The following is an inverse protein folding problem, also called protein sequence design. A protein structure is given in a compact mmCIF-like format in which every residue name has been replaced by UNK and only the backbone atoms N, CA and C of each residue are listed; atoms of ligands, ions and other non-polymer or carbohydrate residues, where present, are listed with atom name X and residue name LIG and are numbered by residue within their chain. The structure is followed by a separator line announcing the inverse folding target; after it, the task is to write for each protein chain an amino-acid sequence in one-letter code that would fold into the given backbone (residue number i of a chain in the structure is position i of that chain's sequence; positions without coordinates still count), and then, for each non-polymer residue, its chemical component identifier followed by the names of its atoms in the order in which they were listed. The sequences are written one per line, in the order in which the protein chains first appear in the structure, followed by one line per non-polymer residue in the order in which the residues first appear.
data_IF_703008649831
#
_entry.id   IF_703008649831
#
_cell.length_a   1.000
_cell.length_b   1.000
_cell.length_c   1.000
_cell.angle_alpha   90.00
_cell.angle_beta   90.00
_cell.angle_gamma   90.00
#
_symmetry.space_group_name_H-M   'P 1'
#
loop_
_entity.id
_entity.type
_entity.pdbx_description
1 polymer ?
#
# COMPACT_ATOMS: atom_id res chain seq x y z
N UNK A 1 5.27 -19.13 -7.73
CA UNK A 1 5.24 -17.73 -8.49
C UNK A 1 5.11 -17.64 -6.96
N UNK A 2 5.79 -16.90 -6.11
CA UNK A 2 5.01 -16.83 -4.15
C UNK A 2 4.54 -15.19 -4.20
N UNK A 3 4.19 -15.55 -3.34
CA UNK A 3 2.88 -14.29 -2.49
C UNK A 3 3.74 -13.76 -1.31
N UNK A 4 3.58 -12.42 -1.63
CA UNK A 4 4.17 -11.17 -0.62
C UNK A 4 3.41 -10.19 0.04
N UNK A 5 3.77 -10.20 1.03
CA UNK A 5 3.03 -9.22 2.07
C UNK A 5 3.88 -8.17 2.36
N UNK A 6 3.18 -6.59 2.51
CA UNK A 6 3.43 -5.30 3.03
C UNK A 6 2.40 -4.70 3.50
N UNK A 7 2.43 -4.05 5.10
CA UNK A 7 2.02 -3.22 5.40
C UNK A 7 2.43 -2.10 5.44
N UNK A 8 1.51 -0.71 6.15
CA UNK A 8 1.98 0.89 6.30
C UNK A 8 2.91 0.76 7.36
N UNK A 9 3.33 -0.45 8.25
CA UNK A 9 3.95 -0.45 9.03
C UNK A 9 4.97 -0.75 9.02
N UNK A 10 6.35 -0.40 10.15
CA UNK A 10 7.36 -1.21 10.37
C UNK A 10 7.14 -2.48 11.04
N UNK A 11 8.00 -3.42 10.67
CA UNK A 11 7.72 -4.78 10.82
C UNK A 11 7.20 -5.24 11.93
N UNK A 12 6.38 -5.92 12.74
CA UNK A 12 6.22 -6.24 14.11
C UNK A 12 7.06 -7.04 14.69
N UNK A 13 7.88 -6.54 15.77
CA UNK A 13 8.40 -7.59 16.52
C UNK A 13 8.13 -7.50 18.00
N UNK A 14 8.65 -6.78 18.73
CA UNK A 14 8.33 -6.70 20.21
C UNK A 14 7.49 -5.56 20.16
N UNK A 15 7.16 -4.49 19.72
CA UNK A 15 6.69 -3.24 19.25
C UNK A 15 5.05 -3.99 18.61
N UNK A 16 4.03 -3.49 18.87
CA UNK A 16 2.50 -3.86 18.34
C UNK A 16 2.84 -2.91 16.54
N UNK A 17 3.18 -2.80 15.81
CA UNK A 17 2.46 -2.04 14.52
C UNK A 17 1.83 -0.45 14.98
N UNK A 18 2.23 0.69 14.39
CA UNK A 18 1.82 1.74 15.24
C UNK A 18 0.52 1.85 13.45
N UNK A 19 -0.73 2.26 13.52
CA UNK A 19 -1.50 2.48 12.88
C UNK A 19 -0.89 4.31 11.89
N UNK A 20 -0.92 4.20 10.97
CA UNK A 20 -0.17 5.74 10.36
C UNK A 20 -1.93 6.24 9.83
N UNK A 21 -1.70 7.95 10.45
CA UNK A 21 -2.69 9.14 10.46
C UNK A 21 -2.86 9.61 9.27
N UNK A 22 -4.13 9.80 8.35
CA UNK A 22 -4.45 9.78 7.73
C UNK A 22 -4.12 11.75 7.33
N UNK A 23 -5.14 12.38 6.32
CA UNK A 23 -4.76 14.02 6.47
C UNK A 23 -5.86 14.34 5.07
N UNK A 24 -6.06 15.61 5.36
CA UNK A 24 -7.19 16.71 4.26
C UNK A 24 -6.36 16.86 2.93
N UNK A 25 -5.19 16.36 2.91
CA UNK A 25 -4.75 16.58 1.58
C UNK A 25 -4.32 14.67 1.58
N UNK A 26 -4.16 14.21 -0.14
CA UNK A 26 -4.25 13.19 -0.59
C UNK A 26 -2.68 12.59 0.20
N UNK A 27 -2.21 11.41 0.89
CA UNK A 27 -1.38 11.17 1.50
C UNK A 27 -1.59 9.44 1.16
N UNK A 28 -0.20 9.42 0.50
CA UNK A 28 0.09 7.55 0.37
C UNK A 28 0.45 7.08 2.10
N UNK A 29 -0.06 6.12 2.14
CA UNK A 29 0.26 5.00 3.34
C UNK A 29 0.86 3.52 3.10
N UNK A 30 1.49 3.29 2.09
CA UNK A 30 1.87 2.53 1.44
C UNK A 30 2.28 2.35 -0.10
N UNK A 31 3.63 2.68 -0.53
CA UNK A 31 4.18 2.36 -1.28
C UNK A 31 5.24 1.20 -1.69
N UNK A 32 4.71 0.41 -3.02
CA UNK A 32 5.47 -0.54 -3.74
C UNK A 32 6.70 -0.22 -4.83
N UNK A 33 7.29 0.03 -4.45
CA UNK A 33 8.46 -0.05 -5.92
C UNK A 33 8.46 -1.31 -6.82
N UNK A 34 7.68 -1.72 -8.05
CA UNK A 34 8.33 -2.29 -8.68
C UNK A 34 9.94 -2.77 -9.42
N UNK A 35 10.70 -3.82 -9.66
CA UNK A 35 12.03 -3.59 -9.89
C UNK A 35 11.68 -3.04 -11.63
N UNK A 36 12.81 -3.37 -11.98
CA UNK A 36 13.01 -2.65 -13.67
C UNK A 36 12.90 -4.36 -14.52
N UNK A 37 13.06 -5.11 -13.96
CA UNK A 37 13.07 -6.88 -14.32
C UNK A 37 11.87 -7.60 -14.23
N UNK A 38 10.94 -7.27 -13.01
CA UNK A 38 9.52 -8.10 -12.67
C UNK A 38 8.67 -7.03 -12.57
N UNK A 39 7.08 -7.41 -13.10
CA UNK A 39 6.21 -6.46 -12.98
C UNK A 39 5.39 -7.55 -11.48
N UNK A 40 4.32 -6.85 -10.71
CA UNK A 40 3.81 -7.27 -10.08
C UNK A 40 2.00 -7.47 -10.49
N UNK A 41 1.49 -8.79 -9.47
CA UNK A 41 0.61 -8.67 -9.91
C UNK A 41 -0.50 -8.48 -8.30
N UNK A 42 -1.09 -7.66 -8.53
CA UNK A 42 -1.76 -7.60 -6.95
C UNK A 42 -3.33 -8.62 -7.05
N UNK A 43 -2.97 -9.35 -5.74
CA UNK A 43 -3.80 -10.31 -5.61
C UNK A 43 -4.64 -9.90 -4.25
N UNK A 44 -4.41 -8.83 -3.34
CA UNK A 44 -5.67 -8.18 -2.64
C UNK A 44 -4.98 -6.75 -1.97
N UNK A 45 -5.82 -6.62 -1.63
CA UNK A 45 -5.46 -4.82 -1.26
C UNK A 45 -6.34 -4.81 0.48
N UNK A 46 -6.10 -4.42 1.40
CA UNK A 46 -7.08 -3.79 2.76
C UNK A 46 -6.70 -2.67 2.88
N UNK A 47 -7.72 -2.19 3.49
CA UNK A 47 -7.72 -0.65 4.45
C UNK A 47 -8.62 -1.36 5.81
N UNK A 48 -8.21 -0.18 6.86
CA UNK A 48 -9.08 -0.11 8.33
C UNK A 48 -8.83 1.18 8.72
N UNK A 49 -9.63 1.87 9.54
CA UNK A 49 -9.46 2.71 10.39
C UNK A 49 -10.31 2.64 11.99
N UNK A 50 -9.47 3.44 12.65
CA UNK A 50 -9.46 3.41 14.07
C UNK A 50 -10.46 4.24 14.69
N UNK A 51 -11.70 5.08 13.83
CA UNK A 51 -12.60 5.95 14.08
C UNK A 51 -13.70 5.09 14.91
N UNK A 52 -14.21 5.99 15.94
CA UNK A 52 -15.71 5.71 16.90
C UNK A 52 -16.32 5.60 16.89
N UNK A 53 -16.91 6.53 15.41
CA UNK A 53 -17.93 7.58 15.40
C UNK A 53 -18.30 7.28 13.56
N UNK A 54 -19.39 7.44 13.39
CA UNK A 54 -19.34 7.52 11.92
C UNK A 54 -19.29 9.14 11.24
N UNK A 55 -18.36 9.34 10.49
CA UNK A 55 -17.81 10.25 9.78
C UNK A 55 -18.13 10.40 8.49
N UNK A 56 -17.80 11.51 8.08
CA UNK A 56 -17.67 11.74 6.73
C UNK A 56 -17.13 10.46 6.16
N UNK A 57 -16.93 10.29 4.76
CA UNK A 57 -16.33 8.69 4.42
C UNK A 57 -15.10 9.21 3.48
N UNK A 58 -13.71 8.74 3.93
CA UNK A 58 -12.57 8.73 3.87
C UNK A 58 -12.53 7.63 2.28
N UNK A 59 -11.74 8.85 1.00
CA UNK A 59 -11.60 8.41 -0.10
C UNK A 59 -9.95 7.74 0.05
N UNK A 60 -10.28 6.17 -0.32
CA UNK A 60 -9.22 5.35 -0.47
C UNK A 60 -9.22 4.78 -2.06
N UNK A 61 -8.06 4.97 -2.85
CA UNK A 61 -7.44 4.76 -3.93
C UNK A 61 -6.29 3.92 -4.05
N UNK A 62 -6.26 2.66 -4.75
CA UNK A 62 -5.23 1.67 -5.23
C UNK A 62 -4.48 2.26 -6.54
N UNK A 63 -3.73 3.01 -6.54
CA UNK A 63 -3.36 3.48 -7.49
C UNK A 63 -1.89 3.16 -8.04
N UNK A 64 -1.41 2.85 -9.54
CA UNK A 64 -0.30 2.80 -10.23
C UNK A 64 0.31 4.29 -10.38
N UNK A 65 1.31 4.86 -9.90
CA UNK A 65 2.19 6.03 -10.55
C UNK A 65 3.74 5.93 -11.44
N UNK A 66 3.89 7.03 -11.78
CA UNK A 66 5.36 6.81 -12.60
C UNK A 66 6.32 7.72 -11.75
N UNK A 67 6.05 8.25 -10.66
CA UNK A 67 6.83 8.78 -9.92
C UNK A 67 6.46 8.58 -8.51
N UNK A 68 7.89 8.45 -7.99
CA UNK A 68 7.68 7.84 -6.56
C UNK A 68 7.12 9.23 -5.38
N UNK A 69 6.67 8.97 -3.96
CA UNK A 69 6.17 9.86 -2.95
C UNK A 69 7.57 9.45 -2.43
N UNK A 70 8.00 10.45 -1.11
CA UNK A 70 8.82 10.25 -0.21
C UNK A 70 8.45 9.74 0.90
N UNK A 71 8.41 8.58 1.20
CA UNK A 71 8.31 7.52 2.16
C UNK A 71 9.22 7.36 3.45
N UNK A 72 8.88 6.80 4.46
CA UNK A 72 9.55 6.11 5.10
C UNK A 72 9.82 4.53 4.49
N UNK A 73 11.00 4.37 4.49
CA UNK A 73 11.80 3.24 3.50
C UNK A 73 10.98 2.04 4.16
N UNK A 74 10.75 0.92 3.56
CA UNK A 74 10.36 -0.59 4.24
C UNK A 74 11.97 -1.25 4.86
N UNK A 75 12.14 -1.65 5.59
CA UNK A 75 13.26 -2.80 5.76
C UNK A 75 13.09 -4.16 4.98
N UNK A 76 14.00 -4.83 4.32
CA UNK A 76 13.49 -6.23 4.19
C UNK A 76 12.94 -7.08 4.58
N UNK A 77 12.90 -6.89 5.81
CA UNK A 77 12.12 -8.14 6.96
C UNK A 77 10.64 -7.34 6.82
N UNK A 78 10.35 -6.01 6.58
CA UNK A 78 8.91 -5.49 6.52
C UNK A 78 8.41 -6.17 5.31
N UNK A 79 8.83 -6.68 3.97
CA UNK A 79 8.14 -7.83 3.49
C UNK A 79 8.21 -8.92 3.60
N UNK A 80 6.99 -9.41 3.52
CA UNK A 80 7.33 -11.13 3.98
C UNK A 80 6.66 -11.64 2.75
N UNK A 81 7.69 -13.53 2.64
CA UNK A 81 6.27 -14.16 1.79
C UNK A 81 5.42 -14.20 3.03
N UNK A 82 4.35 -14.67 1.86
CA UNK A 82 3.19 -14.73 2.43
C UNK A 82 2.06 -16.51 2.24
N UNK A 83 2.70 -16.89 1.18
CA UNK A 83 1.86 -18.30 0.92
C UNK A 83 3.13 -19.12 1.43
N UNK A 84 4.59 -19.20 1.10
CA UNK A 84 5.64 -19.81 1.32
C UNK A 84 6.63 -19.08 2.10
N UNK A 85 6.56 -19.64 3.85
CA UNK A 85 7.51 -19.27 4.52
C UNK A 85 9.23 -19.37 3.95
N UNK A 86 8.95 -20.71 3.20
CA UNK A 86 10.87 -20.59 2.80
C UNK A 86 10.87 -20.07 1.81
N UNK A 87 10.18 -19.27 0.67
CA UNK A 87 10.36 -18.58 -0.52
C UNK A 87 11.38 -17.16 -0.32
N UNK A 88 12.34 -17.14 -1.74
CA UNK A 88 13.00 -16.13 -1.91
C UNK A 88 12.56 -14.88 -1.28
N UNK A 89 13.48 -13.51 -0.77
CA UNK A 89 13.36 -12.57 -0.56
C UNK A 89 12.28 -11.74 -1.91
N UNK A 90 11.55 -10.80 -1.84
CA UNK A 90 10.70 -10.08 -2.70
C UNK A 90 11.97 -9.67 -3.86
N UNK A 91 11.88 -9.02 -5.04
CA UNK A 91 12.87 -8.58 -5.50
C UNK A 91 12.60 -6.74 -6.18
N UNK A 92 11.10 -6.31 -4.95
CA UNK A 92 10.46 -4.75 -5.06
C UNK A 92 12.20 -4.29 -4.24
N UNK A 93 12.35 -2.69 -5.35
CA UNK A 93 13.01 -1.60 -4.34
C UNK A 93 12.98 -1.24 -3.17
N UNK A 94 14.07 -1.24 -2.34
CA UNK A 94 13.82 -0.78 -1.07
C UNK A 94 14.82 0.28 -1.13
N UNK A 95 13.71 1.71 0.05
CA UNK A 95 14.11 2.73 -0.43
C UNK A 95 13.31 4.00 -0.17
N UNK A 96 13.54 5.48 0.18
CA UNK A 96 12.68 6.08 0.87
C UNK A 96 12.07 7.34 -0.58
N UNK A 97 12.61 6.86 -2.01
CA UNK A 97 11.38 6.85 -2.85
C UNK A 97 11.50 5.04 -3.55
N UNK A 98 11.55 4.57 -3.03
CA UNK A 98 10.92 3.40 -3.59
C UNK A 98 10.12 2.85 -2.48
N UNK A 99 9.94 1.70 -2.29
CA UNK A 99 9.03 0.43 -1.23
C UNK A 99 9.22 1.35 0.08
N UNK A 100 8.11 1.85 0.81
CA UNK A 100 7.73 2.19 1.63
C UNK A 100 6.68 2.43 2.24
N UNK A 101 6.21 3.14 3.71
CA UNK A 101 4.64 3.28 3.87
C UNK A 101 4.96 4.98 4.62
N UNK A 102 3.70 5.65 4.76
CA UNK A 102 4.04 7.14 5.22
C UNK A 102 4.75 8.17 4.48
N UNK A 103 3.87 8.82 3.45
CA UNK A 103 4.51 9.99 2.58
C UNK A 103 3.75 11.34 2.89
N UNK A 104 4.08 12.51 3.45
CA UNK A 104 3.31 13.47 2.99
C UNK A 104 3.65 14.30 1.91
N UNK A 105 4.74 13.44 1.62
CA UNK A 105 4.81 14.12 -0.10
C UNK A 105 4.47 13.20 -1.25
N UNK A 106 3.62 13.42 -2.36
CA UNK A 106 3.04 12.51 -3.03
C UNK A 106 3.48 12.55 -4.19
N UNK A 107 4.88 13.47 -4.86
CA UNK A 107 5.86 13.58 -5.66
C UNK A 107 4.84 14.56 -6.72
N UNK A 108 5.54 14.92 -8.44
CA UNK A 108 4.75 14.92 -9.15
C UNK A 108 4.26 14.25 -10.12
N UNK A 109 2.83 13.87 -9.74
CA UNK A 109 2.94 12.67 -10.53
C UNK A 109 2.20 12.75 -12.13
N UNK A 110 3.10 12.25 -13.21
CA UNK A 110 2.66 12.74 -14.67
C UNK A 110 1.61 11.66 -15.16
N UNK A 111 1.25 10.24 -15.07
CA UNK A 111 0.49 9.39 -15.26
C UNK A 111 0.50 8.51 -13.70
N UNK A 112 -1.09 8.04 -14.39
CA UNK A 112 -1.86 7.47 -13.37
C UNK A 112 -2.92 6.40 -13.64
N UNK A 113 -3.00 4.79 -13.10
CA UNK A 113 -3.38 3.85 -13.69
C UNK A 113 -4.44 3.60 -12.25
N UNK A 114 -5.53 3.53 -11.90
CA UNK A 114 -6.55 2.93 -10.59
C UNK A 114 -6.68 1.66 -11.50
N UNK A 115 -6.46 1.03 -10.12
CA UNK A 115 -6.69 -0.41 -9.67
C UNK A 115 -8.15 -0.64 -8.84
N UNK A 116 -8.53 0.34 -8.02
CA UNK A 116 -9.62 0.48 -7.42
C UNK A 116 -9.25 1.94 -6.61
N UNK A 117 -11.31 2.64 -6.70
CA UNK A 117 -11.15 3.54 -5.64
C UNK A 117 -12.84 3.08 -5.12
N UNK A 118 -12.40 3.88 -3.55
CA UNK A 118 -13.74 3.28 -2.56
C UNK A 118 -13.84 4.41 -1.23
N UNK A 119 -14.96 5.20 -1.13
CA UNK A 119 -15.13 6.09 -0.13
C UNK A 119 -15.86 4.81 1.16
N UNK A 120 -14.77 4.91 2.16
CA UNK A 120 -15.17 4.07 3.82
C UNK A 120 -15.33 4.50 4.34
N UNK A 121 -15.79 4.10 5.12
CA UNK A 121 -16.74 5.18 6.60
C UNK A 121 -15.21 4.79 7.61
N UNK A 122 -15.33 5.89 8.19
CA UNK A 122 -13.83 5.82 9.62
C UNK A 122 -14.23 4.63 10.63
N UNK A 123 -15.43 4.14 11.12
CA UNK A 123 -15.50 3.10 11.38
C UNK A 123 -15.63 1.70 10.86
N UNK A 124 -15.38 1.73 9.69
CA UNK A 124 -14.68 0.24 8.74
C UNK A 124 -13.54 -0.14 8.35
N UNK A 125 -13.96 -1.56 8.21
CA UNK A 125 -12.69 -2.11 6.73
C UNK A 125 -12.96 -1.88 5.50
N UNK A 126 -12.26 -2.12 4.62
CA UNK A 126 -12.42 -2.89 3.15
C UNK A 126 -11.39 -3.46 2.98
N UNK A 127 -11.58 -4.83 1.96
CA UNK A 127 -10.95 -5.86 1.67
C UNK A 127 -10.92 -6.10 0.23
N UNK A 128 -10.42 -6.19 -0.86
CA UNK A 128 -10.71 -6.40 -2.37
C UNK A 128 -9.56 -7.70 -2.32
N UNK A 129 -10.32 -8.82 -2.66
CA UNK A 129 -9.46 -9.77 -3.69
C UNK A 129 -9.89 -9.90 -4.62
N UNK A 130 -8.83 -9.98 -5.85
CA UNK A 130 -8.98 -10.31 -7.08
C UNK A 130 -9.03 -12.02 -7.48
N UNK A 131 -10.01 -12.03 -8.42
CA UNK A 131 -10.05 -13.54 -8.53
C UNK A 131 -8.91 -13.87 -9.67
N UNK A 132 -8.26 -15.11 -9.49
CA UNK A 132 -7.05 -15.21 -10.55
C UNK A 132 -7.64 -14.87 -11.59
N UNK A 133 -6.61 -14.42 -12.69
CA UNK A 133 -6.22 -14.26 -14.20
C UNK A 133 -6.94 -12.65 -14.10
N UNK A 134 -7.96 -12.02 -13.18
CA UNK A 134 -8.19 -10.81 -13.58
C UNK A 134 -7.12 -9.45 -12.38
N UNK A 135 -6.43 -9.69 -11.81
CA UNK A 135 -5.34 -9.11 -10.74
C UNK A 135 -5.10 -7.89 -11.62
N UNK A 136 -4.88 -6.50 -10.61
CA UNK A 136 -4.21 -5.47 -11.06
C UNK A 136 -2.77 -5.55 -11.11
N UNK A 137 -2.44 -5.27 -12.23
CA UNK A 137 -1.02 -5.30 -12.62
C UNK A 137 0.14 -4.23 -12.78
N UNK A 138 0.85 -4.17 -11.67
CA UNK A 138 2.15 -3.47 -11.94
C UNK A 138 3.09 -3.37 -13.04
N UNK A 139 3.41 -2.59 -13.63
CA UNK A 139 4.70 -3.07 -14.69
C UNK A 139 6.05 -2.65 -14.03
N UNK A 140 7.33 -3.03 -14.54
CA UNK A 140 8.67 -2.68 -14.31
C UNK A 140 8.24 -1.36 -14.08
N UNK A 141 9.64 -0.73 -13.11
CA UNK A 141 9.98 0.48 -13.04
C UNK A 141 8.34 1.60 -12.30
N UNK A 142 7.36 0.93 -11.97
CA UNK A 142 6.43 2.05 -11.52
C UNK A 142 6.09 1.78 -9.81
N UNK A 143 5.10 2.51 -9.90
CA UNK A 143 5.19 2.76 -8.34
C UNK A 143 3.22 2.44 -7.80
N UNK A 144 3.37 1.07 -7.21
CA UNK A 144 1.50 1.03 -6.97
C UNK A 144 1.93 1.75 -5.06
N UNK A 145 0.74 2.74 -4.92
CA UNK A 145 0.01 2.73 -3.86
C UNK A 145 -1.22 3.00 -3.20
N UNK A 146 -1.05 2.72 -2.00
CA UNK A 146 -2.36 3.31 -1.33
C UNK A 146 -2.43 4.68 -0.91
N UNK A 147 -3.27 5.46 -1.71
CA UNK A 147 -3.46 6.44 -1.13
C UNK A 147 -5.05 6.66 -0.71
N UNK A 148 -4.24 7.67 0.44
CA UNK A 148 -5.45 8.51 1.35
C UNK A 148 -6.16 9.61 1.66
N UNK A 149 -7.31 10.36 1.85
CA UNK A 149 -7.76 11.75 1.23
C UNK A 149 -8.84 11.22 2.36
N UNK A 150 -8.92 12.31 3.74
CA UNK A 150 -9.75 11.89 5.02
C UNK A 150 -10.32 13.84 4.87
N UNK A 151 -11.11 13.75 5.46
CA UNK A 151 -11.86 15.23 5.47
C UNK A 151 -11.38 15.29 7.14
N UNK A 152 -11.47 14.09 7.91
CA UNK A 152 -10.57 14.51 9.04
C UNK A 152 -9.37 13.55 9.48
N UNK A 153 -8.58 13.99 10.50
CA UNK A 153 -7.61 12.70 10.43
C UNK A 153 -7.81 11.74 11.38
N UNK A 154 -8.07 10.27 10.90
CA UNK A 154 -8.14 9.32 11.19
C UNK A 154 -7.14 8.32 11.45
N UNK A 155 -6.67 6.98 11.97
CA UNK A 155 -6.05 6.18 11.69
C UNK A 155 -6.08 5.17 11.27
N UNK A 156 -5.21 4.33 10.34
CA UNK A 156 -5.38 3.58 9.36
C UNK A 156 -4.19 2.38 9.11
N UNK A 157 -4.44 1.41 9.22
CA UNK A 157 -3.99 0.18 8.59
C UNK A 157 -4.14 0.10 7.32
N UNK A 158 -3.51 -0.42 6.22
CA UNK A 158 -3.44 -0.68 4.99
C UNK A 158 -2.38 -2.04 5.09
N UNK A 159 -2.41 -2.69 4.28
CA UNK A 159 -1.84 -3.49 3.33
C UNK A 159 -2.55 -4.33 1.75
N UNK A 160 -1.08 -4.50 1.52
CA UNK A 160 -1.17 -4.99 -0.55
C UNK A 160 -0.30 -6.44 -0.18
N UNK A 161 -1.20 -7.96 -0.55
CA UNK A 161 -0.64 -8.85 -1.31
C UNK A 161 -0.69 -8.83 -2.57
N UNK A 162 0.55 -9.52 -3.27
CA UNK A 162 1.01 -9.73 -4.34
C UNK A 162 1.65 -10.93 -4.69
N UNK A 163 1.64 -10.99 -5.99
CA UNK A 163 2.71 -12.24 -7.16
C UNK A 163 3.53 -11.63 -7.32
N UNK A 164 5.08 -12.66 -7.47
CA UNK A 164 5.59 -12.16 -8.10
C UNK A 164 6.66 -13.82 -8.60
#
# INVERSE_FOLDING_TARGET
MALYWASNAAMATTAAPSPVTTGTAAKTLLQIATPSTRSIKVVEWGISFDGSTAAEPIRCELIQTDVAATVTAHVAAGVQPYDDPGAPASLMTLGTSATGYTSSSEGTITATRTGDLQLISPTTLYVKQWPLGREFRVPVSKFLRVRVTAAAAVNAYTYVVWEE
#
